data_IF_298897228823
#
_entry.id   IF_298897228823
#
_cell.length_a   1.000
_cell.length_b   1.000
_cell.length_c   1.000
_cell.angle_alpha   90.00
_cell.angle_beta   90.00
_cell.angle_gamma   90.00
#
_symmetry.space_group_name_H-M   'P 1'
#
loop_
_entity.id
_entity.type
_entity.pdbx_description
1 polymer ?
#
# COMPACT_ATOMS: atom_id res chain seq x y z
N UNK A 1 -30.30 19.27 16.02
CA UNK A 1 -30.05 18.59 14.77
C UNK A 1 -28.70 17.79 14.81
N UNK A 2 -28.41 16.59 14.66
CA UNK A 2 -27.69 15.96 14.82
C UNK A 2 -26.55 15.91 13.99
N UNK A 3 -25.26 16.38 14.62
CA UNK A 3 -24.37 16.41 13.52
C UNK A 3 -23.69 14.98 13.55
N UNK A 4 -23.77 14.73 12.07
CA UNK A 4 -23.56 13.51 11.61
C UNK A 4 -21.63 13.24 11.42
N UNK A 5 -21.52 12.93 12.06
CA UNK A 5 -19.84 12.31 12.26
C UNK A 5 -19.29 11.42 11.10
N UNK A 6 -19.27 12.34 10.30
CA UNK A 6 -18.69 12.11 9.30
C UNK A 6 -17.18 11.14 9.65
N UNK A 7 -16.68 10.10 10.04
CA UNK A 7 -15.63 9.39 9.77
C UNK A 7 -15.15 9.49 9.04
N UNK A 8 -13.74 10.45 8.86
CA UNK A 8 -13.00 10.38 7.51
C UNK A 8 -12.27 8.96 7.53
N UNK A 9 -12.87 8.01 6.79
CA UNK A 9 -12.30 6.68 6.15
C UNK A 9 -10.93 6.79 6.08
N UNK A 10 -9.37 6.12 6.67
CA UNK A 10 -8.54 6.01 6.83
C UNK A 10 -8.30 4.81 5.77
N UNK A 11 -7.37 4.98 4.44
CA UNK A 11 -6.96 3.88 3.50
C UNK A 11 -6.25 2.62 4.04
N UNK A 12 -5.95 2.46 4.77
CA UNK A 12 -5.09 1.54 5.86
C UNK A 12 -6.36 0.41 6.07
N UNK A 13 -7.78 1.25 6.33
CA UNK A 13 -8.84 0.58 7.61
C UNK A 13 -9.56 -0.55 5.45
N UNK A 14 -10.01 0.58 5.02
CA UNK A 14 -10.37 0.27 3.71
C UNK A 14 -9.54 -0.90 2.68
N UNK A 15 -8.56 -0.88 2.83
CA UNK A 15 -7.46 -2.14 2.37
C UNK A 15 -7.71 -2.97 2.98
N UNK A 16 -7.87 -3.15 4.27
CA UNK A 16 -8.29 -3.72 5.25
C UNK A 16 -9.50 -5.10 5.15
N UNK A 17 -10.34 -4.02 4.67
CA UNK A 17 -12.20 -4.04 4.41
C UNK A 17 -11.96 -5.08 2.94
N UNK A 18 -11.47 -4.55 2.43
CA UNK A 18 -11.30 -5.03 0.94
C UNK A 18 -10.64 -6.04 0.34
N UNK A 19 -9.10 -6.46 1.05
CA UNK A 19 -8.04 -7.73 0.79
C UNK A 19 -7.51 -8.35 2.23
N UNK A 20 -8.49 -8.06 3.35
CA UNK A 20 -7.81 -8.62 4.37
C UNK A 20 -6.75 -8.84 5.38
N UNK A 21 -5.33 -7.54 4.15
CA UNK A 21 -4.50 -6.94 4.45
C UNK A 21 -3.75 -6.53 5.65
N UNK A 22 -3.30 -6.71 6.87
CA UNK A 22 -3.96 -5.62 7.53
C UNK A 22 -2.26 -4.51 7.30
N UNK A 23 -1.92 -3.66 6.76
CA UNK A 23 -1.01 -2.57 6.48
C UNK A 23 0.00 -2.72 7.74
N UNK A 24 -0.38 -2.27 9.00
CA UNK A 24 0.05 -1.65 9.89
C UNK A 24 0.96 -3.04 10.37
N UNK A 25 0.85 -4.13 9.96
CA UNK A 25 1.58 -5.20 10.45
C UNK A 25 3.00 -5.40 9.82
N UNK A 26 3.02 -4.76 8.84
CA UNK A 26 4.39 -4.28 7.47
C UNK A 26 5.37 -4.03 8.81
N UNK A 27 6.49 -4.60 8.92
CA UNK A 27 8.13 -4.52 9.88
C UNK A 27 9.08 -3.81 9.28
N UNK A 28 8.61 -4.09 7.62
CA UNK A 28 9.77 -3.33 6.65
C UNK A 28 10.66 -4.24 6.51
N UNK A 29 10.72 -5.49 6.41
CA UNK A 29 11.76 -6.51 6.51
C UNK A 29 11.95 -6.84 4.20
N UNK A 30 11.39 -6.41 3.55
CA UNK A 30 11.52 -5.94 2.24
C UNK A 30 11.63 -7.06 1.32
N UNK A 31 11.20 -8.06 1.63
CA UNK A 31 11.17 -9.36 1.15
C UNK A 31 10.46 -9.36 0.19
N UNK A 32 9.30 -8.46 0.14
CA UNK A 32 8.46 -8.20 -0.95
C UNK A 32 8.82 -7.29 -2.18
N UNK A 33 9.70 -6.50 -1.76
CA UNK A 33 10.60 -5.86 -2.80
C UNK A 33 11.75 -6.80 -3.62
N UNK A 34 12.43 -7.52 -2.74
CA UNK A 34 13.63 -8.87 -3.27
C UNK A 34 13.16 -9.81 -3.91
N UNK A 35 11.79 -10.13 -3.82
CA UNK A 35 11.03 -11.24 -4.42
C UNK A 35 10.36 -10.63 -5.59
N UNK A 36 9.95 -9.03 -5.58
CA UNK A 36 10.02 -8.71 -7.10
C UNK A 36 10.61 -8.68 -8.44
N UNK A 37 10.23 -9.34 -9.48
CA UNK A 37 10.69 -9.08 -10.93
C UNK A 37 11.20 -8.17 -11.31
N UNK A 38 10.07 -7.00 -11.29
CA UNK A 38 10.38 -5.95 -12.11
C UNK A 38 10.69 -4.82 -10.47
N UNK A 39 10.92 -5.12 -9.73
CA UNK A 39 11.04 -4.11 -8.86
C UNK A 39 11.79 -3.30 -9.20
N UNK A 40 13.10 -3.17 -10.28
CA UNK A 40 13.74 -2.29 -10.41
C UNK A 40 13.52 -1.07 -11.66
N UNK A 41 12.26 -1.52 -12.04
CA UNK A 41 11.67 -0.65 -13.30
C UNK A 41 10.11 0.06 -12.19
N UNK A 42 9.89 -0.63 -11.45
CA UNK A 42 9.38 0.38 -10.43
C UNK A 42 9.75 1.53 -10.04
N UNK A 43 8.60 2.89 -10.10
CA UNK A 43 8.64 4.45 -9.30
C UNK A 43 8.76 3.96 -7.93
N UNK A 44 7.92 3.22 -6.87
CA UNK A 44 7.90 2.71 -5.68
C UNK A 44 7.92 1.44 -5.41
N UNK A 45 8.99 0.39 -5.57
CA UNK A 45 8.88 -0.92 -4.81
C UNK A 45 8.16 -1.19 -3.74
N UNK A 46 7.46 -2.68 -3.90
CA UNK A 46 6.28 -3.02 -3.17
C UNK A 46 6.54 -2.68 -1.41
N UNK A 47 7.62 -3.08 -0.57
CA UNK A 47 8.06 -2.45 0.46
C UNK A 47 7.84 -0.52 0.49
N UNK A 48 8.47 -0.26 -0.45
CA UNK A 48 8.07 1.36 0.22
C UNK A 48 6.84 2.04 -0.23
N UNK A 49 5.78 1.10 -0.87
CA UNK A 49 4.26 1.55 -0.83
C UNK A 49 3.81 0.90 0.54
N UNK A 50 4.00 -0.43 0.66
CA UNK A 50 3.69 -0.48 2.40
C UNK A 50 3.84 0.43 2.98
N UNK A 51 5.49 1.12 3.19
CA UNK A 51 5.82 1.94 4.29
C UNK A 51 5.24 3.82 4.28
N UNK A 52 5.05 3.80 2.71
CA UNK A 52 4.03 4.98 2.43
C UNK A 52 2.23 4.92 2.62
N UNK A 53 1.93 3.80 2.97
CA UNK A 53 0.82 3.30 3.24
C UNK A 53 0.50 3.32 4.72
N UNK A 54 1.71 2.88 5.59
CA UNK A 54 1.54 3.14 6.81
C UNK A 54 1.40 4.83 7.71
N UNK A 55 2.32 5.89 6.69
CA UNK A 55 2.75 7.03 7.46
C UNK A 55 1.35 7.99 7.59
N UNK A 56 0.43 6.96 7.11
CA UNK A 56 -0.71 8.34 7.38
C UNK A 56 -1.30 10.01 6.53
N UNK A 57 -0.02 10.16 5.74
CA UNK A 57 0.33 11.23 4.96
C UNK A 57 -0.98 11.42 3.64
N UNK A 58 -1.58 12.60 3.80
CA UNK A 58 -2.58 12.30 2.73
C UNK A 58 -1.56 12.41 1.05
N UNK A 59 -0.19 13.40 1.07
CA UNK A 59 0.76 13.12 -0.23
C UNK A 59 1.37 11.81 -0.10
N UNK A 60 1.45 11.06 0.37
CA UNK A 60 1.91 9.71 0.47
C UNK A 60 0.75 8.72 0.09
N UNK A 61 -0.73 9.18 0.49
CA UNK A 61 -1.78 8.20 -0.47
C UNK A 61 -1.71 8.57 -1.69
N UNK A 62 -1.66 10.23 -2.16
CA UNK A 62 -1.70 10.92 -3.53
C UNK A 62 -0.84 10.00 -4.30
N UNK A 63 0.66 10.12 -3.92
CA UNK A 63 1.90 8.96 -4.82
C UNK A 63 1.74 7.71 -4.73
N UNK A 64 0.70 6.94 -4.01
CA UNK A 64 0.22 5.45 -3.96
C UNK A 64 -0.45 5.53 -5.14
N UNK A 65 -1.47 6.62 -4.94
CA UNK A 65 -2.64 6.68 -6.08
C UNK A 65 -2.20 6.41 -7.47
N UNK A 66 -1.49 7.28 -7.57
CA UNK A 66 -0.37 7.88 -8.91
C UNK A 66 0.81 7.00 -9.47
N UNK A 67 1.12 5.90 -8.50
CA UNK A 67 2.24 5.44 -8.64
C UNK A 67 1.93 4.15 -9.89
N UNK A 68 3.39 4.49 -10.89
CA UNK A 68 3.30 3.98 -11.85
C UNK A 68 3.53 2.11 -11.63
N UNK A 69 3.83 1.69 -10.67
CA UNK A 69 4.30 0.57 -9.64
C UNK A 69 3.25 -0.48 -9.86
N UNK A 70 1.98 0.11 -9.56
CA UNK A 70 0.79 -0.91 -9.38
C UNK A 70 0.48 -1.39 -11.08
N UNK A 71 0.68 -0.23 -11.81
CA UNK A 71 0.83 -0.76 -13.42
C UNK A 71 1.64 -1.74 -14.05
N UNK A 72 2.98 -1.72 -13.46
CA UNK A 72 4.04 -2.81 -13.52
C UNK A 72 3.77 -4.28 -12.74
N UNK A 73 2.67 -4.22 -11.96
CA UNK A 73 2.39 -5.31 -10.93
C UNK A 73 2.17 -6.88 -12.35
N UNK A 74 3.07 -7.87 -12.27
CA UNK A 74 2.95 -9.39 -13.03
C UNK A 74 1.73 -9.97 -12.38
N UNK A 75 0.86 -10.13 -10.94
CA UNK A 75 0.18 -10.42 -10.39
C UNK A 75 0.58 -11.94 -10.17
N UNK A 76 2.35 -12.11 -9.83
CA UNK A 76 2.86 -13.35 -9.62
C UNK A 76 2.66 -13.45 -7.95
N UNK A 77 2.40 -12.72 -7.33
CA UNK A 77 1.92 -13.79 -6.11
C UNK A 77 2.97 -13.48 -5.21
N UNK A 78 4.68 -13.61 -5.25
CA UNK A 78 5.82 -13.71 -4.54
C UNK A 78 5.66 -12.72 -3.33
N UNK A 79 5.43 -11.77 -3.68
CA UNK A 79 5.17 -11.10 -2.62
C UNK A 79 4.22 -10.88 -1.13
N UNK A 80 3.60 -11.50 -1.70
CA UNK A 80 1.94 -12.47 -0.65
C UNK A 80 2.96 -13.66 0.21
N UNK A 81 3.30 -14.20 -0.86
CA UNK A 81 3.98 -15.70 -0.07
C UNK A 81 5.12 -15.34 1.24
#
# INVERSE_FOLDING_TARGET
MQTENIKEVNIRDEILQKTGVDIRQCYQCGKCTAGCPVANEMDYPSSVIMRMLQTEEKCNEDKVKNAYSIWLCLSCEMCYE
#
